data_IF_378838631864
#
_entry.id   IF_378838631864
#
_cell.length_a   1.000
_cell.length_b   1.000
_cell.length_c   1.000
_cell.angle_alpha   90.00
_cell.angle_beta   90.00
_cell.angle_gamma   90.00
#
_symmetry.space_group_name_H-M   'P 1'
#
loop_
_entity.id
_entity.type
_entity.pdbx_description
1 polymer ?
#
# COMPACT_ATOMS: atom_id res chain seq x y z
N UNK A 1 -8.10 -21.23 26.05
CA UNK A 1 -8.87 -20.16 25.30
C UNK A 1 -8.56 -20.21 24.10
N UNK A 2 -8.81 -20.29 23.04
CA UNK A 2 -8.36 -20.28 21.28
C UNK A 2 -7.88 -18.95 21.21
N UNK A 3 -7.07 -18.65 20.32
CA UNK A 3 -6.88 -17.34 19.18
C UNK A 3 -7.70 -17.13 18.77
N UNK A 4 -8.74 -15.56 18.67
CA UNK A 4 -8.97 -14.87 17.62
C UNK A 4 -8.58 -14.87 16.08
N UNK A 5 -9.39 -14.08 15.20
CA UNK A 5 -9.18 -14.63 13.79
C UNK A 5 -7.92 -13.54 13.42
N UNK A 6 -7.99 -12.26 14.59
CA UNK A 6 -6.63 -11.41 14.20
C UNK A 6 -5.74 -11.50 14.90
N UNK A 7 -5.50 -12.43 16.16
CA UNK A 7 -4.32 -13.13 16.46
C UNK A 7 -3.82 -14.08 15.76
N UNK A 8 -4.67 -14.45 15.31
CA UNK A 8 -3.93 -15.97 14.30
C UNK A 8 -3.23 -15.54 13.05
N UNK A 9 -3.89 -14.28 12.43
CA UNK A 9 -3.32 -13.49 11.46
C UNK A 9 -2.18 -13.26 11.79
N UNK A 10 -1.66 -12.08 13.08
CA UNK A 10 -0.44 -11.33 13.37
C UNK A 10 0.64 -12.83 14.08
N UNK A 11 0.03 -13.87 15.09
CA UNK A 11 0.75 -14.75 15.18
C UNK A 11 1.28 -15.51 13.58
N UNK A 12 0.69 -15.93 12.62
CA UNK A 12 1.11 -16.04 11.65
C UNK A 12 2.35 -15.04 10.96
N UNK A 13 2.16 -13.76 11.01
CA UNK A 13 2.78 -13.02 10.04
C UNK A 13 4.08 -12.23 11.05
N UNK A 14 3.70 -12.65 12.49
CA UNK A 14 5.13 -12.49 13.33
C UNK A 14 5.62 -13.58 13.45
N UNK A 15 5.58 -14.93 12.82
CA UNK A 15 6.53 -16.00 12.72
C UNK A 15 6.02 -16.71 14.41
N UNK A 16 5.28 -16.30 15.37
CA UNK A 16 5.10 -17.06 16.56
C UNK A 16 3.68 -18.01 16.47
N UNK A 17 4.05 -19.19 17.54
CA UNK A 17 3.11 -19.66 17.40
C UNK A 17 2.07 -19.52 18.14
N UNK A 18 1.83 -18.37 19.10
CA UNK A 18 0.65 -17.85 19.83
C UNK A 18 0.80 -16.12 19.88
N UNK A 19 0.03 -15.45 19.89
CA UNK A 19 0.40 -13.92 20.26
C UNK A 19 -1.02 -14.05 21.08
N UNK A 20 -1.01 -12.55 21.44
CA UNK A 20 -2.40 -12.18 22.64
C UNK A 20 -2.71 -11.13 22.34
N UNK A 21 -3.86 -10.27 22.45
CA UNK A 21 -4.33 -8.85 22.98
C UNK A 21 -3.56 -8.24 23.90
N UNK A 22 -2.65 -7.29 23.54
CA UNK A 22 -1.39 -5.98 24.38
C UNK A 22 -0.65 -6.83 23.77
N UNK A 23 -0.07 -7.98 23.16
CA UNK A 23 1.73 -7.61 22.64
C UNK A 23 1.59 -7.22 21.18
N UNK A 24 2.61 -6.37 21.60
CA UNK A 24 3.49 -5.78 20.62
C UNK A 24 4.24 -6.68 19.82
N UNK A 25 3.78 -6.97 17.87
CA UNK A 25 4.57 -7.68 17.21
C UNK A 25 4.51 -7.20 16.19
N UNK A 26 5.91 -7.51 15.35
CA UNK A 26 6.39 -7.00 14.34
C UNK A 26 5.90 -7.89 13.00
N UNK A 27 5.32 -6.85 12.67
CA UNK A 27 4.68 -7.98 10.98
C UNK A 27 4.81 -7.51 9.70
N UNK A 28 5.19 -7.56 8.83
CA UNK A 28 5.51 -7.60 7.26
C UNK A 28 4.27 -7.96 6.64
N UNK A 29 3.69 -6.18 5.82
CA UNK A 29 2.27 -6.44 5.41
C UNK A 29 2.74 -7.37 4.05
N UNK A 30 1.20 -7.60 3.34
CA UNK A 30 0.94 -8.33 2.04
C UNK A 30 0.94 -7.34 1.18
N UNK A 31 0.42 -5.99 1.31
CA UNK A 31 -0.31 -4.85 0.45
C UNK A 31 0.16 -3.91 1.14
N UNK A 32 0.61 -2.47 0.74
CA UNK A 32 0.70 -1.24 0.78
C UNK A 32 0.02 -0.48 -0.02
N UNK A 33 -1.31 0.13 0.06
CA UNK A 33 -2.12 1.00 -0.50
C UNK A 33 -1.53 2.12 0.03
N UNK A 34 -1.78 3.06 -1.44
CA UNK A 34 -1.70 3.99 -1.24
C UNK A 34 -2.80 4.93 -2.47
N UNK A 35 -2.78 6.33 -2.31
CA UNK A 35 -3.62 7.19 -3.35
C UNK A 35 -2.89 8.81 -3.69
N UNK A 36 -3.80 9.43 -3.94
CA UNK A 36 -2.70 10.85 -4.64
C UNK A 36 -1.86 10.98 -3.36
N UNK A 37 -2.11 10.80 -1.95
CA UNK A 37 -0.61 10.94 -0.99
C UNK A 37 0.47 10.68 -1.14
N UNK A 38 0.34 9.37 -2.23
CA UNK A 38 1.87 8.97 -2.27
C UNK A 38 3.08 10.50 -3.11
N UNK A 39 2.54 10.67 -3.61
CA UNK A 39 3.54 12.13 -3.91
C UNK A 39 3.93 12.49 -3.14
N UNK A 40 3.50 12.82 -2.04
CA UNK A 40 3.85 13.87 -0.59
C UNK A 40 5.02 12.81 0.21
N UNK A 41 4.29 10.88 0.06
CA UNK A 41 4.84 10.24 0.65
C UNK A 41 6.55 9.97 0.21
N UNK A 42 6.41 10.04 -1.27
CA UNK A 42 7.41 9.58 -1.62
C UNK A 42 8.38 10.49 -1.76
N UNK A 43 8.04 11.93 -1.37
CA UNK A 43 9.23 12.93 -1.17
C UNK A 43 9.50 12.32 0.62
N UNK A 44 9.09 12.29 1.53
CA UNK A 44 9.27 12.28 2.93
C UNK A 44 10.40 10.92 3.21
N UNK A 45 10.12 10.01 2.11
CA UNK A 45 11.14 8.77 2.04
C UNK A 45 11.73 8.89 0.77
N UNK A 46 12.16 9.98 -0.01
CA UNK A 46 13.09 9.78 -0.84
C UNK A 46 14.40 9.72 -0.78
N UNK A 47 15.05 9.76 0.49
CA UNK A 47 16.70 9.46 0.40
C UNK A 47 16.26 8.03 0.82
N UNK A 48 15.76 7.27 1.37
CA UNK A 48 15.62 6.11 1.29
C UNK A 48 15.80 5.30 -0.07
N UNK A 49 14.86 5.43 -0.63
CA UNK A 49 14.64 5.20 -1.73
C UNK A 49 15.42 5.40 -2.93
N UNK A 50 16.17 6.19 -2.72
CA UNK A 50 17.62 6.38 -3.11
C UNK A 50 18.59 5.56 -2.86
N UNK A 51 18.72 5.13 -1.41
CA UNK A 51 19.82 4.10 -0.55
C UNK A 51 19.26 2.81 -1.13
N UNK A 52 18.26 2.28 -0.87
CA UNK A 52 17.44 1.43 -0.77
C UNK A 52 16.47 0.40 -1.81
N UNK A 53 15.93 1.74 -2.42
CA UNK A 53 14.86 1.13 -3.17
C UNK A 53 13.42 0.93 -2.79
N UNK A 54 12.43 0.57 -3.84
CA UNK A 54 11.69 -0.03 -3.05
C UNK A 54 11.75 -1.41 -3.07
N UNK A 55 11.58 -2.36 -1.58
CA UNK A 55 11.83 -3.34 -0.66
C UNK A 55 10.73 -4.59 -1.93
N UNK A 56 9.69 -4.09 -2.23
CA UNK A 56 8.87 -5.05 -2.93
C UNK A 56 7.86 -4.39 -3.65
N UNK A 57 8.30 -4.33 -5.13
CA UNK A 57 7.05 -3.42 -5.99
C UNK A 57 6.10 -4.16 -6.20
N UNK A 58 5.96 -5.30 -5.78
CA UNK A 58 4.79 -6.16 -5.98
C UNK A 58 3.62 -5.65 -4.22
N UNK A 59 4.47 -5.72 -3.35
CA UNK A 59 3.66 -5.16 -2.44
C UNK A 59 2.72 -3.67 -2.36
N UNK A 60 3.34 -2.68 -3.29
CA UNK A 60 2.60 -1.71 -3.15
C UNK A 60 1.48 -1.49 -4.32
N UNK A 61 0.48 -0.66 -3.88
CA UNK A 61 -0.75 -1.01 -4.56
C UNK A 61 -0.87 1.15 -4.49
N UNK A 62 -0.97 1.37 -5.91
CA UNK A 62 -1.34 2.85 -5.70
C UNK A 62 -2.50 3.34 -6.68
N UNK A 63 -3.47 4.17 -6.27
CA UNK A 63 -4.88 4.16 -7.36
C UNK A 63 -5.22 5.43 -6.95
N UNK A 64 -4.91 6.01 -8.33
CA UNK A 64 -5.59 7.65 -8.20
C UNK A 64 -6.94 8.14 -8.61
N UNK A 65 -7.68 8.16 -7.52
CA UNK A 65 -9.36 8.29 -6.74
C UNK A 65 -10.07 9.70 -6.35
N UNK A 66 -8.65 10.56 -5.33
CA UNK A 66 -9.35 11.28 -4.71
C UNK A 66 -9.58 13.01 -5.65
N UNK A 67 -8.77 12.81 -6.38
CA UNK A 67 -8.79 14.33 -6.55
C UNK A 67 -8.47 14.08 -8.39
N UNK A 68 -9.86 13.39 -9.53
CA UNK A 68 -9.94 12.92 -10.42
C UNK A 68 -11.15 13.57 -11.62
N UNK A 69 -11.42 14.11 -12.45
CA UNK A 69 -9.52 14.77 -12.88
C UNK A 69 -9.35 15.93 -11.54
N UNK A 70 -7.80 15.61 -12.39
CA UNK A 70 -7.10 16.48 -11.01
C UNK A 70 -7.58 18.71 -11.42
N UNK A 71 -7.79 18.55 -9.92
CA UNK A 71 -8.77 20.19 -9.66
C UNK A 71 -7.68 21.29 -10.08
N UNK A 72 -6.57 20.85 -10.11
CA UNK A 72 -5.68 22.37 -9.92
C UNK A 72 -3.84 21.59 -10.55
N UNK A 73 -3.46 22.78 -10.75
CA UNK A 73 -1.85 21.95 -11.48
C UNK A 73 -1.14 21.40 -10.07
N UNK A 74 -1.40 21.57 -9.09
CA UNK A 74 -0.45 20.99 -8.19
C UNK A 74 -0.65 19.48 -7.50
N UNK A 75 -2.27 19.36 -7.95
CA UNK A 75 -2.83 17.91 -8.16
C UNK A 75 -2.01 17.31 -9.19
N UNK A 76 -2.19 18.07 -10.50
CA UNK A 76 -1.72 17.33 -11.52
C UNK A 76 0.01 16.80 -11.82
N UNK A 77 0.68 17.85 -11.33
CA UNK A 77 1.80 17.93 -10.88
C UNK A 77 2.43 16.42 -9.50
N UNK A 78 1.35 16.59 -8.62
CA UNK A 78 1.24 15.46 -7.83
C UNK A 78 1.13 13.69 -8.83
N UNK A 79 0.15 13.77 -9.53
CA UNK A 79 -0.16 12.64 -10.10
C UNK A 79 1.16 12.01 -11.30
N UNK A 80 1.44 13.33 -12.05
CA UNK A 80 2.62 12.93 -12.76
C UNK A 80 3.86 12.57 -11.96
N UNK A 81 4.15 12.78 -10.99
CA UNK A 81 5.15 12.50 -9.67
C UNK A 81 4.82 11.12 -9.55
N UNK A 82 4.19 10.55 -9.42
CA UNK A 82 3.46 9.56 -8.89
C UNK A 82 3.22 8.49 -10.43
N UNK A 83 3.18 8.56 -11.44
CA UNK A 83 3.52 7.94 -12.64
C UNK A 83 4.85 7.59 -12.32
N UNK A 84 5.61 8.80 -12.53
CA UNK A 84 6.88 8.54 -12.87
C UNK A 84 7.58 8.09 -11.51
N UNK A 85 7.35 7.69 -10.41
CA UNK A 85 7.52 7.00 -9.37
C UNK A 85 7.08 5.30 -9.45
N UNK A 86 6.29 5.44 -10.46
CA UNK A 86 5.33 3.59 -10.45
C UNK A 86 6.56 3.31 -11.79
N UNK A 87 6.97 4.11 -12.71
CA UNK A 87 7.85 4.10 -13.63
C UNK A 87 9.19 4.02 -13.38
N UNK A 88 9.78 4.17 -12.57
CA UNK A 88 11.17 4.58 -11.79
C UNK A 88 11.34 3.09 -11.39
N UNK A 89 10.02 2.53 -10.21
CA UNK A 89 10.65 1.41 -8.99
C UNK A 89 9.80 0.64 -9.55
N UNK A 90 9.10 0.38 -11.24
CA UNK A 90 8.34 -0.60 -11.44
C UNK A 90 7.21 -1.33 -10.75
N UNK A 91 6.48 -0.76 -10.00
CA UNK A 91 5.33 -0.82 -9.45
C UNK A 91 4.17 -1.32 -9.99
N UNK A 92 3.69 -2.74 -10.02
CA UNK A 92 2.94 -3.36 -10.94
C UNK A 92 1.86 -3.07 -10.76
N UNK A 93 1.16 -2.87 -9.19
CA UNK A 93 -0.33 -2.55 -9.13
C UNK A 93 -0.35 -1.15 -9.17
N UNK A 94 -0.51 -0.40 -10.29
CA UNK A 94 -0.97 1.07 -10.27
C UNK A 94 -1.97 1.23 -11.10
N UNK A 95 -2.99 1.71 -10.56
CA UNK A 95 -4.24 2.37 -11.28
C UNK A 95 -4.45 3.91 -11.50
N UNK A 96 -4.63 3.72 -12.55
CA UNK A 96 -4.58 5.49 -12.90
C UNK A 96 -6.12 6.06 -13.09
N UNK A 97 -6.06 7.30 -13.03
CA UNK A 97 -7.50 8.39 -12.87
C UNK A 97 -8.71 7.37 -13.59
N UNK A 98 -9.51 7.58 -13.18
CA UNK A 98 -10.95 6.27 -13.75
C UNK A 98 -11.15 4.72 -13.97
N UNK A 99 -9.82 4.36 -12.63
CA UNK A 99 -10.28 3.39 -12.88
C UNK A 99 -11.29 2.53 -11.58
N UNK A 100 -11.64 2.94 -10.47
CA UNK A 100 -12.04 3.34 -9.54
C UNK A 100 -11.56 3.67 -8.27
N UNK A 101 -12.44 3.75 -7.19
CA UNK A 101 -12.06 4.11 -5.44
C UNK A 101 -10.97 2.93 -5.42
N UNK A 102 -10.62 3.24 -4.07
CA UNK A 102 -8.67 3.06 -4.15
C UNK A 102 -9.65 1.43 -3.24
N UNK A 103 -10.30 1.40 -2.11
CA UNK A 103 -10.85 0.29 -1.58
C UNK A 103 -11.92 -0.67 -2.03
N UNK A 104 -12.37 -0.28 -3.13
CA UNK A 104 -13.06 -1.31 -4.43
C UNK A 104 -12.24 -1.62 -5.03
N UNK A 105 -11.39 -1.01 -6.12
CA UNK A 105 -9.91 -1.57 -6.92
C UNK A 105 -9.50 -2.79 -5.89
N UNK A 106 -9.06 -2.75 -4.78
CA UNK A 106 -8.10 -3.57 -3.91
C UNK A 106 -8.93 -4.43 -4.02
N UNK A 107 -10.33 -4.85 -3.16
CA UNK A 107 -11.13 -6.22 -3.63
C UNK A 107 -11.00 -6.80 -5.09
N UNK A 108 -11.71 -5.70 -6.09
CA UNK A 108 -12.01 -6.07 -7.09
C UNK A 108 -11.18 -6.46 -7.84
N UNK A 109 -9.70 -6.47 -7.87
CA UNK A 109 -8.79 -6.61 -9.01
C UNK A 109 -7.99 -7.94 -7.61
N UNK A 110 -8.66 -8.79 -6.54
CA UNK A 110 -8.08 -9.44 -5.81
C UNK A 110 -6.64 -9.03 -5.28
N UNK A 111 -6.28 -7.95 -4.88
CA UNK A 111 -5.27 -8.10 -4.29
C UNK A 111 -5.16 -7.68 -2.39
N UNK A 112 -6.29 -8.19 -1.96
CA UNK A 112 -6.53 -8.30 -0.87
C UNK A 112 -7.37 -9.47 -0.51
N UNK A 113 -6.53 -10.23 0.08
CA UNK A 113 -7.30 -11.88 -0.01
C UNK A 113 -7.21 -12.07 1.81
N UNK A 114 -8.74 -13.99 2.25
CA UNK A 114 -8.74 -13.91 3.39
C UNK A 114 -7.40 -14.33 3.83
N UNK A 115 -7.05 -13.31 4.92
CA UNK A 115 -5.11 -13.63 6.27
C UNK A 115 -4.36 -13.00 5.37
N UNK A 116 -4.82 -12.09 4.73
CA UNK A 116 -3.99 -10.69 4.35
C UNK A 116 -3.60 -9.49 5.45
N UNK A 117 -2.73 -9.15 5.60
CA UNK A 117 -2.17 -7.97 6.26
C UNK A 117 -2.42 -6.72 5.56
N UNK A 118 -3.12 -5.98 5.37
CA UNK A 118 -3.09 -4.63 4.53
C UNK A 118 -2.79 -3.42 5.20
N UNK A 119 -2.22 -2.53 4.79
CA UNK A 119 -1.85 -1.05 5.34
C UNK A 119 -2.16 0.09 4.62
N UNK A 120 -3.20 0.83 4.59
CA UNK A 120 -3.09 2.31 3.48
C UNK A 120 -4.35 2.82 3.82
#
# INVERSE_FOLDING_TARGET
MGMTFAEKIFARKAGKSEVRAGEIVFCKPDRLLMHDNAAAITDKVAKELIEFGVANPDQVVIVLDHTVPAVDEKTAAGHKKIREFVQRYGIRHFYDVGTGVCHQVMVEKGLVLPGMLAVG
#
